data_IF_171507009086
#
_entry.id   IF_171507009086
#
_cell.length_a   1.000
_cell.length_b   1.000
_cell.length_c   1.000
_cell.angle_alpha   90.00
_cell.angle_beta   90.00
_cell.angle_gamma   90.00
#
_symmetry.space_group_name_H-M   'P 1'
#
loop_
_entity.id
_entity.type
_entity.pdbx_description
1 polymer ?
#
# COMPACT_ATOMS: atom_id res chain seq x y z
N UNK A 1 2.88 32.85 0.27
CA UNK A 1 1.67 31.87 -0.24
C UNK A 1 2.45 31.11 -1.46
N UNK A 2 2.37 29.90 -1.38
CA UNK A 2 3.64 28.71 -2.05
C UNK A 2 1.88 28.03 -2.70
N UNK A 3 1.64 28.58 -3.98
CA UNK A 3 0.97 27.88 -4.99
C UNK A 3 1.59 27.04 -5.32
N UNK A 4 1.07 25.97 -5.19
CA UNK A 4 1.69 24.43 -5.68
C UNK A 4 0.35 24.61 -6.91
N UNK A 5 0.36 25.21 -7.76
CA UNK A 5 -0.45 25.24 -9.19
C UNK A 5 -0.83 24.04 -9.94
N UNK A 6 -0.66 22.61 -9.16
CA UNK A 6 -0.70 21.56 -9.91
C UNK A 6 -1.23 20.21 -8.59
N UNK A 7 -2.68 20.18 -8.36
CA UNK A 7 -2.96 18.88 -7.84
C UNK A 7 -2.03 17.79 -8.27
N UNK A 8 -1.63 16.78 -7.44
CA UNK A 8 -0.73 15.82 -8.10
C UNK A 8 -1.89 14.25 -8.40
N UNK A 9 -2.77 15.07 -7.64
CA UNK A 9 -3.83 13.52 -8.41
C UNK A 9 -5.41 14.05 -8.94
N UNK A 10 -6.46 12.91 -9.30
CA UNK A 10 -7.50 13.59 -10.00
C UNK A 10 -8.04 14.97 -9.66
N UNK A 11 -7.80 16.07 -10.59
CA UNK A 11 -8.33 17.17 -10.19
C UNK A 11 -9.81 17.29 -10.12
N UNK A 12 -9.82 17.05 -11.63
CA UNK A 12 -11.35 16.72 -12.03
C UNK A 12 -12.29 15.61 -11.85
N UNK A 13 -11.83 15.18 -10.26
CA UNK A 13 -12.33 14.06 -9.52
C UNK A 13 -12.78 13.01 -10.86
N UNK A 14 -11.82 12.56 -11.87
CA UNK A 14 -12.22 11.55 -13.01
C UNK A 14 -12.63 10.31 -12.02
N UNK A 15 -11.46 9.78 -11.65
CA UNK A 15 -12.09 8.20 -10.88
C UNK A 15 -12.97 8.46 -9.95
N UNK A 16 -13.78 9.18 -9.64
CA UNK A 16 -14.75 9.62 -9.27
C UNK A 16 -16.45 9.18 -10.01
N UNK A 17 -16.06 9.77 -10.88
CA UNK A 17 -17.34 9.78 -12.46
C UNK A 17 -17.13 8.73 -13.19
N UNK A 18 -15.96 8.20 -13.16
CA UNK A 18 -15.73 6.92 -13.95
C UNK A 18 -15.73 5.42 -13.16
N UNK A 19 -16.63 4.40 -14.06
CA UNK A 19 -16.23 2.91 -13.01
C UNK A 19 -14.84 2.24 -13.67
N UNK A 20 -14.41 1.51 -12.10
CA UNK A 20 -13.26 0.81 -13.07
C UNK A 20 -13.37 -0.46 -14.12
N UNK A 21 -12.04 -0.40 -14.26
CA UNK A 21 -11.93 -1.69 -15.22
C UNK A 21 -12.87 -2.63 -14.78
N UNK A 22 -13.28 -3.96 -15.32
CA UNK A 22 -13.64 -4.74 -14.53
C UNK A 22 -12.72 -6.03 -15.23
N UNK A 23 -12.55 -7.03 -14.14
CA UNK A 23 -11.86 -8.24 -14.68
C UNK A 23 -12.85 -8.86 -15.25
N UNK A 24 -11.86 -9.78 -16.61
CA UNK A 24 -12.82 -11.28 -17.45
C UNK A 24 -12.86 -11.91 -16.56
N UNK A 25 -14.44 -12.92 -16.96
CA UNK A 25 -14.58 -14.31 -16.13
C UNK A 25 -13.18 -15.13 -15.66
N UNK A 26 -12.25 -15.03 -16.47
CA UNK A 26 -11.16 -15.90 -16.29
C UNK A 26 -9.73 -15.31 -15.80
N UNK A 27 -9.75 -14.28 -15.77
CA UNK A 27 -9.21 -13.52 -14.75
C UNK A 27 -9.67 -13.48 -13.44
N UNK A 28 -11.06 -12.82 -13.26
CA UNK A 28 -11.62 -13.62 -11.76
C UNK A 28 -11.51 -15.04 -11.45
N UNK A 29 -11.57 -15.85 -12.23
CA UNK A 29 -11.51 -17.75 -11.88
C UNK A 29 -10.28 -17.56 -11.29
N UNK A 30 -9.08 -17.11 -12.40
CA UNK A 30 -8.05 -16.98 -11.63
C UNK A 30 -6.99 -16.38 -10.32
N UNK A 31 -7.90 -15.47 -10.25
CA UNK A 31 -7.49 -14.39 -9.14
C UNK A 31 -7.97 -15.03 -8.01
N UNK A 32 -9.56 -15.70 -7.94
CA UNK A 32 -10.09 -16.32 -6.54
C UNK A 32 -9.28 -17.49 -6.68
N UNK A 33 -8.63 -18.45 -7.58
CA UNK A 33 -7.75 -19.83 -7.20
C UNK A 33 -6.62 -19.02 -6.69
N UNK A 34 -5.83 -18.22 -6.86
CA UNK A 34 -4.66 -17.72 -6.06
C UNK A 34 -4.93 -17.16 -4.50
N UNK A 35 -6.10 -16.28 -4.34
CA UNK A 35 -6.59 -16.36 -3.04
C UNK A 35 -6.50 -17.69 -2.58
N UNK A 36 -7.08 -18.70 -2.68
CA UNK A 36 -7.75 -20.18 -2.35
C UNK A 36 -6.12 -20.40 -1.95
N UNK A 37 -5.19 -20.40 -2.84
CA UNK A 37 -3.89 -20.79 -2.38
C UNK A 37 -3.26 -19.66 -1.39
N UNK A 38 -2.97 -19.19 -0.86
CA UNK A 38 -3.38 -18.37 0.33
C UNK A 38 -4.19 -18.39 1.52
N UNK A 39 -4.83 -19.23 1.58
CA UNK A 39 -6.13 -19.81 2.72
C UNK A 39 -7.27 -18.99 2.59
N UNK A 40 -7.49 -17.98 1.41
CA UNK A 40 -8.61 -17.51 1.64
C UNK A 40 -10.19 -18.14 0.75
N UNK A 41 -11.06 -18.18 1.52
CA UNK A 41 -12.15 -18.48 1.03
C UNK A 41 -13.23 -17.88 0.30
N UNK A 42 -13.93 -17.83 -0.24
CA UNK A 42 -14.81 -17.25 -0.91
C UNK A 42 -15.84 -16.86 0.26
N UNK A 43 -15.95 -14.84 0.06
CA UNK A 43 -16.61 -14.22 1.08
C UNK A 43 -15.79 -13.64 2.38
N UNK A 44 -13.90 -14.29 2.23
CA UNK A 44 -13.09 -13.82 3.36
C UNK A 44 -12.74 -12.50 2.81
N UNK A 45 -12.35 -11.66 3.52
CA UNK A 45 -12.08 -10.21 3.54
C UNK A 45 -10.37 -9.76 3.50
N UNK A 46 -10.08 -9.26 3.07
CA UNK A 46 -8.58 -8.92 3.12
C UNK A 46 -7.83 -7.67 2.97
N UNK A 47 -6.76 -7.11 3.76
CA UNK A 47 -6.34 -5.65 3.65
C UNK A 47 -5.39 -6.14 3.29
N UNK A 48 -4.78 -4.87 2.26
CA UNK A 48 -3.63 -4.64 1.27
C UNK A 48 -2.61 -3.88 2.65
N UNK A 49 -1.30 -4.31 3.09
CA UNK A 49 -0.26 -3.97 3.82
C UNK A 49 0.72 -3.33 2.76
N UNK A 50 0.81 -1.85 2.38
CA UNK A 50 1.78 -1.64 1.47
C UNK A 50 2.56 -0.33 2.22
N UNK A 51 3.92 -0.94 2.70
CA UNK A 51 4.79 -0.20 3.72
C UNK A 51 6.03 0.20 2.65
N UNK A 52 6.28 1.21 2.53
CA UNK A 52 7.20 1.99 1.52
C UNK A 52 8.87 1.77 2.44
N UNK A 53 9.65 1.00 1.62
CA UNK A 53 11.11 0.84 2.01
C UNK A 53 12.03 1.28 0.67
N UNK A 54 13.28 1.63 1.09
CA UNK A 54 14.43 1.93 -0.09
C UNK A 54 14.83 0.58 -0.85
N UNK A 55 13.74 -0.54 -0.68
CA UNK A 55 14.94 -1.34 -1.34
C UNK A 55 14.53 -1.31 -3.22
N UNK A 56 13.20 -1.26 -3.73
CA UNK A 56 13.35 -0.72 -5.13
C UNK A 56 14.49 0.07 -5.81
N UNK A 57 14.58 1.09 -4.65
CA UNK A 57 15.29 1.93 -5.12
C UNK A 57 16.87 1.79 -5.00
N UNK A 58 17.14 1.29 -3.95
CA UNK A 58 18.69 0.81 -4.34
C UNK A 58 19.02 -0.29 -5.23
N UNK A 59 18.09 -0.88 -5.77
CA UNK A 59 18.49 -2.42 -6.45
C UNK A 59 18.19 -1.76 -7.79
N UNK A 60 17.20 -1.41 -8.31
CA UNK A 60 17.04 -0.71 -9.47
C UNK A 60 17.50 1.14 -10.03
N UNK A 61 17.90 1.73 -9.27
CA UNK A 61 18.64 2.78 -9.62
C UNK A 61 20.10 2.79 -8.80
N UNK A 62 21.27 2.52 -9.75
CA UNK A 62 22.40 2.24 -8.86
C UNK A 62 22.94 4.08 -8.22
N UNK A 63 23.27 3.94 -7.56
CA UNK A 63 23.75 4.95 -6.98
C UNK A 63 24.67 5.88 -7.78
N UNK A 64 25.19 5.55 -8.28
CA UNK A 64 26.40 6.61 -9.78
C UNK A 64 25.74 7.17 -9.95
N UNK A 65 24.28 7.07 -10.80
CA UNK A 65 23.37 8.14 -11.49
C UNK A 65 22.48 9.20 -10.59
N UNK A 66 22.08 8.97 -9.44
CA UNK A 66 21.43 9.99 -8.44
C UNK A 66 21.53 9.27 -6.72
N UNK A 67 21.51 10.12 -6.33
CA UNK A 67 21.37 9.68 -4.78
C UNK A 67 19.99 10.07 -4.53
N UNK A 68 19.42 9.07 -3.80
CA UNK A 68 17.65 9.01 -3.62
C UNK A 68 17.45 8.94 -1.96
N UNK A 69 19.16 9.37 -1.10
CA UNK A 69 18.65 9.20 0.48
C UNK A 69 17.65 10.33 0.91
N UNK A 70 17.60 11.59 0.14
CA UNK A 70 16.97 12.73 0.08
C UNK A 70 15.59 12.40 0.27
N UNK A 71 14.76 10.94 -0.14
CA UNK A 71 13.75 10.32 0.39
C UNK A 71 13.70 9.52 1.44
N UNK A 72 14.58 9.34 2.24
CA UNK A 72 14.41 8.33 3.09
C UNK A 72 13.57 8.35 4.68
N UNK A 73 13.39 9.97 4.36
CA UNK A 73 12.50 10.48 5.43
C UNK A 73 11.22 9.76 5.46
N UNK A 74 11.34 9.28 4.43
CA UNK A 74 9.26 8.80 3.43
C UNK A 74 9.49 7.38 4.33
N UNK A 75 10.31 6.31 4.09
CA UNK A 75 10.68 5.07 4.48
C UNK A 75 10.34 4.90 5.92
N UNK A 76 9.53 3.66 6.33
CA UNK A 76 9.08 3.07 7.24
C UNK A 76 9.53 1.63 7.42
N UNK A 77 9.75 1.54 8.86
CA UNK A 77 9.76 -0.05 9.56
C UNK A 77 8.82 -0.65 9.30
N UNK A 78 8.71 -1.63 8.37
CA UNK A 78 7.32 -2.96 8.26
C UNK A 78 7.24 -3.45 9.88
N UNK A 79 8.23 -3.54 11.05
CA UNK A 79 7.67 -4.24 12.08
C UNK A 79 6.80 -3.26 13.11
N UNK A 80 6.73 -1.89 12.77
CA UNK A 80 5.65 -1.17 13.35
C UNK A 80 4.45 -1.06 12.80
N UNK A 81 4.10 -2.17 12.05
CA UNK A 81 2.72 -2.34 11.42
C UNK A 81 2.50 -4.08 11.78
N UNK A 82 3.36 -4.86 12.66
CA UNK A 82 3.06 -6.06 13.01
C UNK A 82 1.68 -6.38 13.79
N UNK A 83 1.70 -4.92 14.73
CA UNK A 83 0.59 -5.21 15.59
C UNK A 83 -0.31 -4.44 14.86
N UNK A 84 -0.76 -3.84 14.39
CA UNK A 84 -2.06 -3.58 13.69
C UNK A 84 -2.51 -4.69 12.79
N UNK A 85 -1.91 -5.51 11.63
CA UNK A 85 -1.52 -7.04 10.82
C UNK A 85 -2.45 -8.21 11.82
N UNK A 86 -1.52 -7.84 13.40
CA UNK A 86 -2.15 -9.02 14.06
C UNK A 86 -3.90 -8.25 15.25
N UNK A 87 -3.84 -7.53 15.15
CA UNK A 87 -5.08 -7.02 15.31
C UNK A 87 -6.34 -7.05 14.42
N UNK A 88 -5.90 -7.05 13.10
CA UNK A 88 -6.62 -6.76 11.71
C UNK A 88 -6.94 -8.66 11.08
N UNK A 89 -6.10 -9.68 11.85
CA UNK A 89 -6.17 -11.08 11.78
C UNK A 89 -7.29 -11.31 12.41
N UNK A 90 -7.03 -10.83 13.72
CA UNK A 90 -8.03 -11.25 14.91
C UNK A 90 -9.31 -11.00 15.42
N UNK A 91 -9.68 -9.82 14.15
CA UNK A 91 -10.66 -9.30 13.66
C UNK A 91 -11.18 -10.35 12.13
N UNK A 92 -10.71 -11.11 12.25
CA UNK A 92 -11.19 -11.95 10.77
C UNK A 92 -10.10 -11.83 9.55
N UNK A 93 -9.94 -10.37 9.15
CA UNK A 93 -9.31 -10.16 8.08
C UNK A 93 -8.16 -10.96 7.59
N UNK A 94 -7.49 -11.40 6.52
CA UNK A 94 -6.72 -11.70 6.14
C UNK A 94 -5.67 -10.86 5.52
N UNK A 95 -4.55 -10.60 5.77
CA UNK A 95 -2.95 -8.95 5.44
C UNK A 95 -2.39 -9.77 4.44
N UNK A 96 -2.21 -9.15 3.67
CA UNK A 96 -1.54 -9.19 2.28
C UNK A 96 -0.38 -7.97 2.02
N UNK A 97 0.37 -8.40 2.76
CA UNK A 97 1.87 -7.27 2.79
C UNK A 97 2.44 -7.01 1.19
N UNK A 98 2.01 -6.46 0.78
CA UNK A 98 2.23 -5.84 -0.95
C UNK A 98 3.79 -5.62 -0.93
N UNK A 99 4.68 -5.48 -2.46
CA UNK A 99 5.53 -5.07 -2.56
C UNK A 99 6.33 -5.60 -3.57
N UNK A 100 7.20 -4.95 -4.48
CA UNK A 100 7.78 -5.95 -5.62
C UNK A 100 9.70 -5.87 -5.22
N UNK A 101 9.70 -5.21 -4.26
CA UNK A 101 11.07 -5.38 -3.39
C UNK A 101 10.92 -4.66 -2.30
N UNK A 102 11.59 -5.36 -1.33
CA UNK A 102 11.37 -5.16 0.24
C UNK A 102 12.72 -5.04 0.85
N UNK A 103 13.07 -4.77 2.05
CA UNK A 103 14.40 -4.69 2.54
C UNK A 103 14.03 -5.78 3.27
N UNK A 104 12.92 -6.18 4.06
CA UNK A 104 13.07 -7.47 5.04
C UNK A 104 11.79 -7.84 5.20
N UNK A 105 11.71 -8.85 5.55
CA UNK A 105 10.43 -10.23 5.79
C UNK A 105 9.00 -9.34 6.97
N UNK A 106 7.99 -9.56 6.52
CA UNK A 106 7.12 -9.41 7.59
C UNK A 106 7.01 -10.68 8.63
N UNK A 107 7.58 -10.48 9.66
CA UNK A 107 7.78 -11.66 10.80
C UNK A 107 6.30 -11.45 11.43
N UNK A 108 5.53 -12.44 10.85
CA UNK A 108 4.37 -13.33 11.87
C UNK A 108 3.91 -14.76 11.53
N UNK A 109 3.43 -15.76 13.01
CA UNK A 109 3.38 -17.06 13.11
C UNK A 109 1.78 -17.07 12.30
N UNK A 110 1.04 -16.15 12.55
CA UNK A 110 -0.59 -15.98 12.09
C UNK A 110 -1.02 -16.55 10.66
N UNK A 111 -1.41 -17.50 10.12
CA UNK A 111 -1.68 -17.72 9.50
C UNK A 111 -2.52 -16.95 7.88
N UNK A 112 -3.24 -15.97 8.83
CA UNK A 112 -4.07 -14.95 7.89
C UNK A 112 -3.02 -13.75 7.80
N UNK A 113 -1.77 -13.41 8.00
CA UNK A 113 -0.57 -12.49 7.99
C UNK A 113 0.27 -13.10 6.91
N UNK A 114 0.63 -12.62 5.79
CA UNK A 114 0.52 -12.85 4.49
C UNK A 114 1.84 -12.12 3.85
N UNK A 115 3.05 -12.33 3.80
CA UNK A 115 4.20 -11.70 3.36
C UNK A 115 3.92 -11.79 1.92
N UNK A 116 3.19 -11.26 1.09
CA UNK A 116 2.95 -12.02 0.08
C UNK A 116 4.18 -11.79 -1.05
N UNK A 117 5.00 -10.13 -0.94
CA UNK A 117 5.86 -9.83 -1.37
C UNK A 117 6.90 -10.55 -1.20
N UNK A 118 7.46 -11.60 -0.01
CA UNK A 118 8.31 -12.15 -0.34
C UNK A 118 7.82 -13.96 -0.84
N UNK A 119 6.84 -13.56 -1.27
CA UNK A 119 6.25 -14.98 -1.92
C UNK A 119 6.71 -15.42 -2.99
N UNK A 120 6.53 -17.24 -3.53
CA UNK A 120 6.73 -17.37 -5.03
C UNK A 120 5.57 -17.36 -5.58
N UNK A 121 4.22 -16.77 -5.29
CA UNK A 121 3.28 -16.85 -5.81
C UNK A 121 2.80 -15.27 -6.13
N UNK A 122 3.91 -14.26 -6.13
CA UNK A 122 3.56 -12.76 -6.80
C UNK A 122 3.74 -12.69 -7.75
N UNK A 123 2.79 -11.99 -8.67
CA UNK A 123 2.70 -11.69 -9.55
C UNK A 123 1.95 -10.26 -9.71
N UNK A 124 2.56 -9.41 -11.07
CA UNK A 124 2.01 -8.36 -11.53
C UNK A 124 0.54 -8.19 -11.28
N UNK A 125 0.17 -9.27 -11.92
CA UNK A 125 -1.62 -9.51 -12.25
C UNK A 125 -2.05 -9.61 -10.63
N UNK A 126 -1.60 -10.31 -9.64
CA UNK A 126 -1.82 -10.74 -8.53
C UNK A 126 -1.45 -9.14 -8.09
N UNK A 127 -1.03 -8.32 -7.94
CA UNK A 127 -0.74 -6.89 -7.47
C UNK A 127 -1.82 -5.85 -8.06
N UNK A 128 -2.30 -6.30 -9.09
CA UNK A 128 -3.49 -5.46 -9.86
C UNK A 128 -4.53 -6.00 -9.01
N UNK A 129 -4.94 -7.46 -9.05
CA UNK A 129 -5.69 -8.03 -8.53
C UNK A 129 -6.29 -8.31 -6.94
N UNK A 130 -5.24 -8.27 -6.02
CA UNK A 130 -5.01 -7.40 -4.20
C UNK A 130 -5.81 -5.84 -4.14
N UNK A 131 -5.08 -5.28 -5.05
CA UNK A 131 -5.27 -3.70 -4.77
C UNK A 131 -7.18 -3.37 -5.65
N UNK A 132 -7.22 -4.01 -6.42
CA UNK A 132 -8.53 -4.30 -6.77
C UNK A 132 -9.20 -4.91 -6.04
N UNK A 133 -9.07 -5.73 -5.08
CA UNK A 133 -10.56 -6.70 -4.66
C UNK A 133 -10.45 -6.71 -2.71
N UNK A 134 -9.34 -5.36 -2.49
CA UNK A 134 -9.17 -5.48 -0.95
C UNK A 134 -10.12 -4.75 -0.42
N UNK A 135 -10.75 -5.49 0.89
CA UNK A 135 -11.48 -4.49 1.43
C UNK A 135 -11.45 -3.26 2.08
N UNK A 136 -9.78 -2.78 2.54
CA UNK A 136 -8.91 -1.42 2.25
C UNK A 136 -7.71 -1.78 2.13
N UNK A 137 -6.85 -0.89 1.99
CA UNK A 137 -5.54 -0.32 1.73
C UNK A 137 -4.88 0.27 3.42
N UNK A 138 -4.08 -0.26 3.85
CA UNK A 138 -2.86 0.70 4.75
C UNK A 138 -1.69 0.92 3.77
N UNK A 139 -1.58 1.99 3.96
CA UNK A 139 -0.28 2.25 2.82
C UNK A 139 0.68 3.46 3.71
N UNK A 140 1.66 3.60 3.33
CA UNK A 140 2.74 4.65 3.48
C UNK A 140 2.65 5.82 2.53
N UNK A 141 2.33 5.65 1.51
CA UNK A 141 2.50 6.22 -0.18
C UNK A 141 3.37 6.33 -0.61
N UNK A 142 3.11 5.33 -1.49
CA UNK A 142 4.10 4.47 -2.52
C UNK A 142 3.19 4.42 -3.62
N UNK A 143 3.47 3.76 -4.91
CA UNK A 143 3.03 3.66 -6.03
C UNK A 143 2.12 2.54 -6.19
N UNK A 144 1.71 1.72 -5.37
CA UNK A 144 0.80 0.56 -4.73
C UNK A 144 -0.33 1.20 -4.98
N UNK A 145 -0.65 2.28 -4.26
CA UNK A 145 -1.58 2.69 -3.81
C UNK A 145 -2.67 3.55 -4.92
N UNK A 146 -2.17 3.65 -5.76
CA UNK A 146 -3.01 4.04 -6.97
C UNK A 146 -3.90 3.15 -7.53
N UNK A 147 -3.60 1.86 -7.15
CA UNK A 147 -4.42 0.34 -7.75
C UNK A 147 -5.56 0.23 -7.12
N UNK A 148 -5.47 0.27 -5.43
CA UNK A 148 -6.75 0.84 -4.39
C UNK A 148 -7.52 1.60 -4.83
N UNK A 149 -6.81 2.99 -4.80
CA UNK A 149 -7.56 4.46 -5.33
C UNK A 149 -8.22 4.22 -6.55
N UNK A 150 -7.32 3.83 -7.76
CA UNK A 150 -7.97 3.33 -9.11
C UNK A 150 -9.66 2.69 -9.53
N UNK A 151 -9.44 1.68 -8.23
CA UNK A 151 -10.56 0.27 -8.09
C UNK A 151 -11.77 1.24 -6.93
N UNK A 152 -11.51 2.53 -6.16
CA UNK A 152 -12.08 2.97 -5.29
C UNK A 152 -12.39 1.92 -4.24
N UNK A 153 -11.22 1.37 -3.89
CA UNK A 153 -11.00 0.91 -2.62
C UNK A 153 -10.82 1.99 -1.08
N UNK A 154 -11.19 2.00 -0.04
CA UNK A 154 -10.64 2.65 0.98
C UNK A 154 -9.36 2.85 1.17
N UNK A 155 -8.40 3.70 1.47
CA UNK A 155 -7.30 3.61 1.57
C UNK A 155 -6.89 4.68 2.89
N UNK A 156 -6.28 4.10 3.60
CA UNK A 156 -5.63 4.45 4.81
C UNK A 156 -3.71 4.73 4.40
N UNK A 157 -3.97 6.04 4.82
CA UNK A 157 -2.98 6.92 4.68
C UNK A 157 -1.64 7.13 5.72
N UNK A 158 -0.61 6.12 5.82
CA UNK A 158 -0.12 6.41 7.26
C UNK A 158 1.00 6.89 7.53
N UNK A 159 1.39 7.71 8.30
CA UNK A 159 2.87 8.60 8.42
C UNK A 159 3.47 9.04 7.40
N UNK A 160 2.30 9.83 6.89
CA UNK A 160 2.76 10.69 5.45
C UNK A 160 3.08 12.10 5.91
N UNK A 161 4.27 12.32 5.35
CA UNK A 161 4.73 13.93 5.82
C UNK A 161 3.95 14.98 5.09
N UNK A 162 3.94 16.07 5.97
CA UNK A 162 2.66 17.31 5.79
C UNK A 162 3.30 17.64 4.35
N UNK A 163 2.25 17.83 3.85
CA UNK A 163 1.97 18.50 2.37
C UNK A 163 2.66 17.59 1.44
N UNK A 164 2.69 16.13 1.80
CA UNK A 164 3.25 15.73 1.08
C UNK A 164 1.92 14.83 -0.32
N UNK A 165 1.17 14.94 0.20
CA UNK A 165 -0.36 14.21 -0.33
C UNK A 165 -1.15 15.17 -0.16
N UNK A 166 -1.93 15.06 -1.19
CA UNK A 166 -3.20 15.84 -0.72
C UNK A 166 -4.66 14.63 -1.14
N UNK A 167 -5.63 14.69 -0.16
CA UNK A 167 -6.01 13.49 -0.19
C UNK A 167 -7.51 14.35 -1.56
N UNK A 168 -8.08 13.75 -1.97
CA UNK A 168 -9.31 14.53 -3.40
C UNK A 168 -10.81 13.54 -3.15
N UNK A 169 -10.57 12.39 -1.98
CA UNK A 169 -11.63 11.01 -1.96
C UNK A 169 -12.10 11.20 -0.03
N UNK A 170 -13.44 10.92 -0.25
CA UNK A 170 -13.78 10.53 1.02
C UNK A 170 -13.45 9.24 1.49
N UNK A 171 -12.99 8.61 0.34
CA UNK A 171 -12.59 7.01 0.63
C UNK A 171 -10.71 6.67 1.56
N UNK A 172 -10.49 8.19 1.34
CA UNK A 172 -8.43 8.34 1.99
C UNK A 172 -9.13 8.80 3.18
N UNK A 173 -8.46 7.96 4.33
CA UNK A 173 -8.10 8.49 5.47
C UNK A 173 -6.47 8.81 5.42
N UNK A 174 -6.14 9.77 6.11
CA UNK A 174 -4.52 10.65 6.44
C UNK A 174 -4.48 10.70 7.72
N UNK A 175 -3.42 10.28 7.84
CA UNK A 175 -2.84 10.60 9.20
C UNK A 175 -0.79 10.96 8.84
N UNK A 176 -0.39 11.56 8.71
CA UNK A 176 0.51 12.80 9.20
C UNK A 176 1.78 11.97 10.05
N UNK A 177 3.01 11.96 9.43
CA UNK A 177 4.10 12.08 9.99
C UNK A 177 4.93 13.04 11.53
N UNK A 178 4.27 12.51 12.68
CA UNK A 178 4.82 13.44 13.74
C UNK A 178 6.05 14.55 13.32
N UNK A 179 6.65 15.72 12.97
CA UNK A 179 7.58 16.03 12.94
C UNK A 179 8.02 17.39 13.86
N UNK A 180 9.87 17.11 14.38
CA UNK A 180 10.17 17.50 15.38
C UNK A 180 10.98 18.90 15.05
N UNK A 181 10.81 19.47 15.46
CA UNK A 181 11.55 21.02 15.10
C UNK A 181 12.63 20.71 16.37
N UNK A 182 14.19 20.36 15.70
CA UNK A 182 15.44 20.65 16.39
C UNK A 182 15.90 21.65 17.19
N UNK A 183 15.29 22.86 16.98
CA UNK A 183 15.54 23.87 17.79
C UNK A 183 15.00 23.89 19.55
N UNK A 184 14.00 22.87 19.39
CA UNK A 184 13.06 22.84 20.48
C UNK A 184 13.50 21.59 21.26
N UNK A 185 14.62 21.23 21.21
CA UNK A 185 15.06 20.07 22.66
C UNK A 185 14.94 20.93 23.92
N UNK A 186 14.21 20.51 24.79
CA UNK A 186 14.16 20.96 26.08
C UNK A 186 13.59 19.80 26.61
#
# INVERSE_FOLDING_TARGET
MLHSKVPERDIYNLIEKYQPLDFTKEEEIYGKKMLNKFGLKDGDKFVCLAVRDNAHQKKKIPSRYRDWSYHDYRNQDIDNFVLAAEELAKRGYYIFRTGILVNKPLNSNNPKIIDYANSNLRSDFMDVYLGAKCFFCISTGLGFDELPYFFKRPIALLSVPVGALKTYSERILLFTKHHFLKKEKR
#
